data_IF_835279884372
#
_entry.id   IF_835279884372
#
_cell.length_a   1.000
_cell.length_b   1.000
_cell.length_c   1.000
_cell.angle_alpha   90.00
_cell.angle_beta   90.00
_cell.angle_gamma   90.00
#
_symmetry.space_group_name_H-M   'P 1'
#
loop_
_entity.id
_entity.type
_entity.pdbx_description
1 polymer ?
#
# COMPACT_ATOMS: atom_id res chain seq x y z
N UNK A 1 -5.44 4.16 -14.08
CA UNK A 1 -4.54 3.31 -14.00
C UNK A 1 -4.48 2.57 -12.68
N UNK A 2 -3.85 1.62 -12.39
CA UNK A 2 -3.98 0.81 -11.27
C UNK A 2 -2.28 0.02 -11.68
N UNK A 3 -1.46 0.60 -10.56
CA UNK A 3 -0.06 0.63 -9.98
C UNK A 3 -0.23 -0.79 -8.97
N UNK A 4 0.56 -1.92 -9.07
CA UNK A 4 0.75 -2.98 -8.25
C UNK A 4 2.14 -3.76 -8.40
N UNK A 5 2.32 -3.94 -7.26
CA UNK A 5 3.51 -4.74 -6.98
C UNK A 5 3.79 -6.05 -7.41
N UNK A 6 4.65 -6.53 -8.26
CA UNK A 6 4.77 -8.09 -8.48
C UNK A 6 4.53 -8.79 -7.91
N UNK A 7 5.55 -8.50 -6.64
CA UNK A 7 5.41 -9.64 -5.57
C UNK A 7 4.74 -8.88 -4.61
N UNK A 8 2.85 -8.97 -4.35
CA UNK A 8 1.91 -9.18 -4.25
C UNK A 8 0.87 -10.00 -4.59
N UNK A 9 1.40 -11.36 -4.77
CA UNK A 9 0.57 -12.08 -5.62
C UNK A 9 -1.05 -12.58 -5.00
N UNK A 10 -1.16 -12.17 -3.78
CA UNK A 10 -2.17 -12.36 -3.24
C UNK A 10 -3.58 -11.17 -3.23
N UNK A 11 -3.38 -10.72 -4.20
CA UNK A 11 -4.11 -9.30 -4.33
C UNK A 11 -5.78 -10.38 -4.85
N UNK A 12 -7.05 -9.74 -4.28
CA UNK A 12 -7.97 -10.18 -4.31
C UNK A 12 -8.81 -9.78 -5.20
N UNK A 13 -9.71 -10.02 -5.94
CA UNK A 13 -10.97 -8.96 -6.95
C UNK A 13 -11.28 -8.13 -5.95
N UNK A 14 -11.77 -8.47 -4.86
CA UNK A 14 -12.19 -7.37 -3.86
C UNK A 14 -11.75 -6.27 -3.77
N UNK A 15 -10.24 -6.27 -3.54
CA UNK A 15 -8.86 -5.44 -3.10
C UNK A 15 -8.80 -4.36 -4.69
N UNK A 16 -8.84 -5.16 -5.69
CA UNK A 16 -8.74 -4.16 -6.79
C UNK A 16 -10.34 -3.67 -7.33
N UNK A 17 -11.57 -4.57 -7.12
CA UNK A 17 -12.51 -3.55 -7.18
C UNK A 17 -12.65 -2.15 -6.37
N UNK A 18 -13.13 -2.59 -5.24
CA UNK A 18 -12.71 -1.54 -4.18
C UNK A 18 -11.63 -0.38 -4.39
N UNK A 19 -10.53 -0.75 -4.87
CA UNK A 19 -9.86 0.73 -5.45
C UNK A 19 -10.32 1.18 -6.58
N UNK A 20 -10.64 0.76 -7.23
CA UNK A 20 -11.13 1.23 -8.94
C UNK A 20 -12.30 2.06 -8.10
N UNK A 21 -13.18 1.45 -7.23
CA UNK A 21 -14.88 2.52 -6.88
C UNK A 21 -14.47 3.68 -6.04
N UNK A 22 -13.29 3.20 -5.59
CA UNK A 22 -12.80 5.21 -4.74
C UNK A 22 -12.35 5.60 -5.68
N UNK A 23 -11.38 4.99 -6.38
CA UNK A 23 -10.89 5.90 -7.31
C UNK A 23 -11.42 6.77 -8.32
N UNK A 24 -13.00 5.82 -8.56
CA UNK A 24 -13.86 6.78 -9.62
C UNK A 24 -14.29 7.87 -8.79
N UNK A 25 -14.77 7.41 -7.30
CA UNK A 25 -15.74 8.76 -6.47
C UNK A 25 -14.54 9.87 -5.93
N UNK A 26 -12.99 9.72 -5.86
CA UNK A 26 -12.68 10.57 -5.34
C UNK A 26 -10.86 11.09 -6.37
N UNK A 27 -10.87 9.99 -7.32
CA UNK A 27 -9.78 10.83 -8.43
C UNK A 27 -8.68 10.15 -7.88
N UNK A 28 -8.66 9.10 -7.15
CA UNK A 28 -7.54 8.39 -6.35
C UNK A 28 -7.45 7.07 -5.57
N UNK A 29 -6.90 6.21 -4.95
CA UNK A 29 -7.41 5.52 -4.00
C UNK A 29 -6.06 4.51 -3.37
N UNK A 30 -5.97 4.17 -2.44
CA UNK A 30 -4.38 3.85 -1.78
C UNK A 30 -5.36 2.66 -1.41
N UNK A 31 -4.67 1.04 -1.52
CA UNK A 31 -4.80 0.35 -0.71
C UNK A 31 -4.55 0.51 0.74
N UNK A 32 -5.10 0.22 2.15
CA UNK A 32 -4.22 -0.02 2.99
C UNK A 32 -4.82 -0.69 4.01
N UNK A 33 -3.87 -1.31 5.09
CA UNK A 33 -4.50 -1.94 6.35
C UNK A 33 -4.29 -1.26 7.22
N UNK A 34 -4.71 -1.02 8.74
CA UNK A 34 -4.69 -0.73 10.23
C UNK A 34 -3.11 -1.31 10.53
N UNK A 35 -2.32 0.10 11.11
CA UNK A 35 -1.87 -0.87 12.14
C UNK A 35 -1.86 -1.18 13.52
N UNK A 36 -2.00 -2.40 13.72
CA UNK A 36 -2.14 -3.48 14.26
C UNK A 36 -1.08 -3.51 16.13
N UNK A 37 -0.11 -2.93 15.35
CA UNK A 37 1.16 -3.04 16.25
C UNK A 37 2.17 -1.85 17.17
N UNK A 38 1.99 -1.30 18.00
CA UNK A 38 2.77 -0.45 18.91
C UNK A 38 3.73 -0.02 18.27
N UNK A 39 3.98 1.19 17.62
CA UNK A 39 5.45 1.89 16.68
C UNK A 39 6.02 2.61 17.67
N UNK A 40 7.32 2.60 17.49
CA UNK A 40 8.24 3.59 18.36
C UNK A 40 9.16 4.09 17.71
N UNK A 41 9.43 5.47 17.89
CA UNK A 41 10.25 6.31 16.71
C UNK A 41 11.84 6.35 17.49
N UNK A 42 12.67 5.50 16.58
CA UNK A 42 14.04 5.78 17.29
C UNK A 42 14.48 7.03 16.22
N UNK A 43 15.99 7.68 17.12
CA UNK A 43 17.03 7.95 16.30
C UNK A 43 18.42 7.21 16.20
N UNK A 44 18.07 6.28 16.95
CA UNK A 44 19.82 4.98 16.91
C UNK A 44 19.59 3.96 16.39
N UNK A 45 18.34 3.48 16.17
CA UNK A 45 18.23 1.91 15.58
C UNK A 45 18.12 1.04 17.29
N UNK A 46 18.63 1.46 18.26
CA UNK A 46 19.03 0.89 19.22
C UNK A 46 17.67 0.95 20.14
N UNK A 47 17.50 2.18 20.12
CA UNK A 47 16.29 2.74 22.05
C UNK A 47 15.15 3.73 21.29
N UNK A 48 14.29 3.59 21.86
CA UNK A 48 13.03 4.82 21.52
C UNK A 48 12.57 5.23 23.07
N UNK A 49 12.65 6.49 22.93
CA UNK A 49 12.09 7.40 23.89
C UNK A 49 10.31 8.00 23.54
N UNK A 50 10.33 7.58 22.59
CA UNK A 50 8.77 7.90 21.80
C UNK A 50 7.68 7.18 21.19
N UNK A 51 6.61 6.61 21.55
CA UNK A 51 5.77 6.16 20.95
C UNK A 51 4.63 7.05 19.60
N UNK A 52 4.74 6.14 18.85
CA UNK A 52 3.52 6.82 17.68
C UNK A 52 2.29 6.49 17.61
N UNK A 53 1.37 6.92 17.65
CA UNK A 53 -0.14 6.24 18.41
C UNK A 53 -0.35 5.89 17.05
N UNK A 54 -0.71 4.93 17.15
CA UNK A 54 -0.93 3.68 15.70
C UNK A 54 -2.44 4.12 15.09
N UNK A 55 -3.13 4.59 15.87
CA UNK A 55 -5.21 4.94 15.71
C UNK A 55 -4.94 5.68 14.24
N UNK A 56 -3.90 6.57 14.46
CA UNK A 56 -3.58 7.48 12.96
C UNK A 56 -2.24 6.99 11.53
N UNK A 57 -2.39 5.71 12.16
CA UNK A 57 -1.46 4.89 11.26
C UNK A 57 -2.32 4.35 10.21
N UNK A 58 -1.98 4.17 8.75
CA UNK A 58 -2.40 2.83 7.84
C UNK A 58 -1.05 2.48 7.26
N UNK A 59 -1.13 1.44 6.74
CA UNK A 59 0.06 0.63 6.91
C UNK A 59 -0.68 0.55 4.89
N UNK A 60 0.44 1.13 4.21
CA UNK A 60 0.04 1.10 2.59
C UNK A 60 0.53 -0.36 2.35
N UNK A 61 -0.49 -0.58 1.40
CA UNK A 61 -0.44 -1.57 -0.03
C UNK A 61 -0.26 -1.25 -1.58
N UNK A 62 0.02 -2.05 -2.42
CA UNK A 62 -0.57 -1.87 -3.55
C UNK A 62 -1.93 -2.90 -4.11
N UNK A 63 -2.85 -2.39 -4.76
CA UNK A 63 -3.33 -1.24 -5.82
C UNK A 63 -3.01 0.29 -5.14
N UNK A 64 -2.22 0.98 -5.85
CA UNK A 64 -2.31 2.03 -5.64
C UNK A 64 -2.92 2.99 -7.02
N UNK A 65 -4.11 3.11 -7.35
CA UNK A 65 -5.28 3.66 -8.37
C UNK A 65 -5.34 4.78 -8.45
N UNK A 66 -4.77 5.46 -9.69
CA UNK A 66 -5.20 7.28 -10.19
C UNK A 66 -5.91 6.92 -11.44
N UNK A 67 -6.51 8.92 -11.47
CA UNK A 67 -6.63 9.28 -12.86
C UNK A 67 -5.42 9.13 -13.78
N UNK A 68 -5.49 8.63 -14.91
CA UNK A 68 -4.18 8.32 -15.87
C UNK A 68 -3.45 9.75 -15.86
N UNK A 69 -4.01 10.94 -16.26
CA UNK A 69 -4.10 12.21 -16.50
C UNK A 69 -3.03 13.39 -15.07
N UNK A 70 -3.74 12.47 -13.76
CA UNK A 70 -3.32 13.36 -12.58
C UNK A 70 -2.51 12.66 -12.03
N UNK A 71 -2.02 11.61 -12.28
CA UNK A 71 -0.43 10.59 -12.04
C UNK A 71 0.47 11.51 -12.72
N UNK A 72 0.22 10.97 -14.02
CA UNK A 72 1.31 12.00 -15.23
C UNK A 72 1.64 13.08 -14.59
N UNK A 73 0.61 14.22 -14.55
CA UNK A 73 1.04 15.51 -14.37
C UNK A 73 1.35 15.58 -12.59
N UNK A 74 1.59 14.27 -11.97
CA UNK A 74 2.23 14.32 -10.69
C UNK A 74 3.82 14.27 -10.69
N UNK A 75 3.67 13.29 -11.70
CA UNK A 75 5.12 13.34 -12.18
C UNK A 75 6.39 14.37 -12.75
N UNK A 76 5.41 14.95 -13.85
CA UNK A 76 6.19 16.11 -14.35
C UNK A 76 6.34 16.83 -13.51
N UNK A 77 5.01 17.73 -12.38
CA UNK A 77 5.23 18.12 -11.31
C UNK A 77 6.80 18.10 -10.36
N UNK A 78 6.66 17.12 -10.14
CA UNK A 78 7.86 16.50 -9.28
C UNK A 78 8.89 16.51 -9.45
N UNK A 79 9.20 16.46 -11.14
CA UNK A 79 10.46 16.48 -11.36
C UNK A 79 10.73 18.14 -11.53
N UNK A 80 9.80 19.25 -11.82
CA UNK A 80 9.98 20.31 -12.00
C UNK A 80 10.38 21.03 -10.50
N UNK A 81 10.16 20.39 -9.64
CA UNK A 81 10.15 20.62 -7.94
C UNK A 81 11.24 19.85 -7.55
N UNK A 82 12.32 18.81 -8.21
CA UNK A 82 13.56 17.88 -8.17
C UNK A 82 13.42 16.95 -7.07
N UNK A 83 11.99 16.79 -6.90
CA UNK A 83 11.87 15.40 -6.39
C UNK A 83 11.98 13.99 -7.46
N UNK A 84 12.86 12.91 -6.95
CA UNK A 84 13.47 12.46 -7.60
C UNK A 84 13.09 11.16 -6.96
N UNK A 85 12.91 11.00 -5.77
CA UNK A 85 13.25 9.33 -4.70
C UNK A 85 12.31 8.83 -4.08
N UNK A 86 10.92 9.46 -4.51
CA UNK A 86 10.24 9.47 -4.11
C UNK A 86 9.66 7.72 -4.09
N UNK A 87 9.97 7.24 -2.96
CA UNK A 87 9.45 5.56 -2.97
C UNK A 87 8.19 5.09 -3.34
N UNK A 88 7.23 5.53 -3.60
CA UNK A 88 6.05 5.02 -4.18
C UNK A 88 4.82 6.47 -4.73
N UNK A 89 4.24 5.85 -5.56
CA UNK A 89 3.49 6.63 -6.27
C UNK A 89 2.58 7.33 -4.32
N UNK A 90 2.10 6.85 -4.08
CA UNK A 90 1.45 7.24 -2.76
C UNK A 90 2.34 8.29 -1.95
N UNK A 91 3.32 8.02 -1.77
CA UNK A 91 4.38 8.98 -1.09
C UNK A 91 4.61 10.31 -2.24
N UNK A 92 4.94 10.18 -3.37
CA UNK A 92 4.52 11.38 -4.65
C UNK A 92 3.79 12.02 -4.48
N UNK A 93 2.69 11.78 -4.17
CA UNK A 93 1.52 12.82 -3.76
C UNK A 93 1.63 13.61 -2.52
N UNK A 94 1.92 13.00 -1.80
CA UNK A 94 1.99 13.47 -0.26
C UNK A 94 3.14 14.95 -0.25
N UNK A 95 4.09 14.19 -1.00
CA UNK A 95 5.59 15.31 -1.39
C UNK A 95 4.82 16.64 -1.96
N UNK A 96 4.05 16.30 -2.77
CA UNK A 96 3.40 17.33 -3.44
C UNK A 96 2.15 17.95 -3.19
N UNK A 97 1.84 17.52 -2.02
CA UNK A 97 0.68 18.45 -1.14
C UNK A 97 -0.84 17.50 -1.55
N UNK A 98 -1.23 16.24 -2.33
CA UNK A 98 -2.18 16.39 -2.67
C UNK A 98 -2.66 15.09 -1.84
N UNK A 99 -3.68 15.53 -1.76
CA UNK A 99 -4.60 14.32 -0.78
C UNK A 99 -4.82 13.15 -1.33
N UNK A 100 -4.86 11.81 -0.12
CA UNK A 100 -4.74 10.61 -0.89
C UNK A 100 -6.55 10.08 -0.47
N UNK A 101 -6.97 8.99 -0.85
CA UNK A 101 -7.83 8.12 -0.13
C UNK A 101 -8.05 6.69 0.00
N UNK A 102 -8.25 6.22 0.96
CA UNK A 102 -8.32 5.21 1.09
C UNK A 102 -9.45 3.85 0.39
N UNK A 103 -8.63 2.62 -0.16
CA UNK A 103 -9.61 1.60 -0.23
C UNK A 103 -9.42 0.16 0.52
N UNK A 104 -9.69 -0.72 0.41
CA UNK A 104 -9.81 -1.65 1.09
C UNK A 104 -8.36 -2.52 1.23
N UNK A 105 -7.25 -2.93 1.83
CA UNK A 105 -6.23 -3.82 1.57
C UNK A 105 -6.94 -4.89 2.80
N UNK A 106 -5.33 -6.18 2.98
CA UNK A 106 -5.86 -7.13 3.28
C UNK A 106 -4.50 -8.10 3.84
N UNK A 107 -4.27 -8.10 5.29
CA UNK A 107 -2.93 -8.87 5.91
C UNK A 107 -2.61 -10.68 4.63
N UNK A 108 -3.72 -10.64 4.10
CA UNK A 108 -3.34 -11.84 3.35
C UNK A 108 -2.89 -10.85 2.22
N UNK A 109 -2.85 -9.52 1.80
CA UNK A 109 -1.87 -9.19 0.28
C UNK A 109 -0.55 -8.78 0.57
N UNK A 110 0.19 -9.52 1.10
CA UNK A 110 1.50 -10.02 1.48
C UNK A 110 2.40 -9.83 0.08
N UNK A 111 3.39 -8.95 0.97
CA UNK A 111 4.75 -8.29 -0.28
C UNK A 111 5.75 -9.57 0.27
N UNK A 112 6.67 -9.94 -0.98
CA UNK A 112 7.52 -10.73 -0.38
C UNK A 112 8.77 -10.38 -0.60
N UNK A 113 9.29 -9.97 0.50
CA UNK A 113 10.80 -9.13 0.51
C UNK A 113 11.30 -9.97 1.04
N UNK A 114 11.32 -11.39 1.76
CA UNK A 114 12.04 -11.86 2.44
C UNK A 114 11.59 -13.60 2.92
N UNK A 115 12.24 -14.22 2.74
CA UNK A 115 12.60 -15.79 2.51
C UNK A 115 11.25 -16.28 3.82
N UNK A 116 10.93 -15.42 4.85
CA UNK A 116 9.59 -15.78 5.70
C UNK A 116 8.44 -15.61 5.07
N UNK A 117 8.27 -14.38 4.31
CA UNK A 117 7.29 -14.25 3.59
C UNK A 117 7.03 -15.01 2.55
N UNK A 118 7.58 -16.06 1.57
CA UNK A 118 7.67 -17.15 0.90
C UNK A 118 7.17 -18.39 1.79
N UNK A 119 7.48 -18.74 2.67
CA UNK A 119 6.92 -19.51 3.77
C UNK A 119 5.31 -19.16 4.04
N UNK A 120 4.72 -18.19 4.88
CA UNK A 120 3.64 -17.52 4.69
C UNK A 120 2.64 -17.68 3.62
N UNK A 121 3.50 -17.36 2.07
CA UNK A 121 2.47 -17.48 0.60
C UNK A 121 2.16 -18.78 0.30
N UNK A 122 3.51 -19.73 1.18
CA UNK A 122 2.88 -21.59 0.54
C UNK A 122 1.61 -21.65 1.73
N UNK A 123 1.67 -21.31 2.46
CA UNK A 123 0.84 -21.52 3.81
C UNK A 123 -0.55 -20.91 3.32
N UNK A 124 -0.37 -19.53 2.78
CA UNK A 124 -2.19 -19.17 2.15
C UNK A 124 -2.51 -19.59 0.87
N UNK A 125 -1.07 -20.11 0.11
CA UNK A 125 -1.75 -21.24 -0.95
C UNK A 125 -2.82 -22.38 -0.55
N UNK A 126 -2.10 -23.01 0.35
CA UNK A 126 -2.56 -24.73 0.74
C UNK A 126 -4.16 -24.19 1.24
N UNK A 127 -3.86 -23.30 2.62
CA UNK A 127 -5.64 -22.87 2.69
C UNK A 127 -6.44 -22.66 1.72
N UNK A 128 -6.06 -21.90 0.10
CA UNK A 128 -7.10 -21.89 -0.86
C UNK A 128 -7.53 -22.79 -1.17
N UNK A 129 -6.66 -23.99 -1.42
CA UNK A 129 -7.10 -24.99 -2.16
C UNK A 129 -7.93 -25.85 -1.11
N UNK A 130 -7.47 -26.00 -0.34
CA UNK A 130 -9.14 -26.59 1.15
C UNK A 130 -10.13 -25.57 1.26
N UNK A 131 -10.22 -24.47 0.58
CA UNK A 131 -11.28 -24.51 0.63
C UNK A 131 -12.12 -24.29 -0.66
N UNK A 132 -11.31 -25.27 -1.63
CA UNK A 132 -12.26 -25.55 -3.30
C UNK A 132 -12.48 -26.75 -3.33
N UNK A 133 -12.27 -27.63 -2.10
CA UNK A 133 -12.66 -28.62 -2.28
C UNK A 133 -13.70 -28.89 -1.34
N UNK A 134 -13.81 -28.23 -0.67
CA UNK A 134 -15.55 -28.46 -0.31
C UNK A 134 -16.26 -28.10 -1.32
#
# INVERSE_FOLDING_TARGET
VLIHDAIRPMVSEEIISDAIRVCKKYGNSISVIPCAEAMLKTEDGVSSLEQIPRDNLKRTQTPQTFVLKDIVAAHEEALEKGITNSVASCTLYIELGKKLYFSAGSEKNIKLTTPDDIDIFKSLLVTRKSEWMK
#
